data_IF_402724197434
#
_entry.id   IF_402724197434
#
_cell.length_a   1.000
_cell.length_b   1.000
_cell.length_c   1.000
_cell.angle_alpha   90.00
_cell.angle_beta   90.00
_cell.angle_gamma   90.00
#
_symmetry.space_group_name_H-M   'P 1'
#
loop_
_entity.id
_entity.type
_entity.pdbx_description
1 polymer ?
#
# COMPACT_ATOMS: atom_id res chain seq x y z
N UNK A 1 -42.09 -14.16 -37.77
CA UNK A 1 -40.55 -13.91 -37.18
C UNK A 1 -41.10 -13.25 -35.86
N UNK A 2 -41.19 -13.62 -34.82
CA UNK A 2 -41.34 -12.81 -33.72
C UNK A 2 -41.06 -14.05 -32.02
N UNK A 3 -41.23 -14.91 -31.73
CA UNK A 3 -40.70 -15.96 -30.88
C UNK A 3 -39.92 -15.57 -29.86
N UNK A 4 -38.74 -15.76 -30.96
CA UNK A 4 -37.13 -15.61 -29.80
C UNK A 4 -36.54 -14.20 -28.88
N UNK A 5 -37.35 -13.03 -29.26
CA UNK A 5 -36.89 -11.83 -28.35
C UNK A 5 -37.01 -12.48 -26.74
N UNK A 6 -38.08 -13.03 -26.26
CA UNK A 6 -39.05 -12.83 -25.07
C UNK A 6 -37.76 -13.77 -24.33
N UNK A 7 -37.27 -14.55 -24.87
CA UNK A 7 -36.45 -15.35 -23.57
C UNK A 7 -34.96 -14.87 -23.69
N UNK A 8 -34.43 -13.82 -24.18
CA UNK A 8 -33.28 -13.64 -23.74
C UNK A 8 -33.36 -12.19 -22.67
N UNK A 9 -34.73 -11.32 -22.58
CA UNK A 9 -34.97 -10.23 -21.45
C UNK A 9 -34.91 -11.08 -20.08
N UNK A 10 -35.55 -12.38 -19.84
CA UNK A 10 -36.06 -13.06 -18.68
C UNK A 10 -34.60 -13.30 -18.07
N UNK A 11 -33.98 -13.78 -18.94
CA UNK A 11 -32.83 -14.60 -18.22
C UNK A 11 -31.68 -13.34 -17.80
N UNK A 12 -31.50 -12.25 -18.14
CA UNK A 12 -31.31 -10.82 -17.41
C UNK A 12 -31.83 -10.56 -16.88
N UNK A 13 -32.89 -10.72 -16.00
CA UNK A 13 -33.24 -9.88 -15.20
C UNK A 13 -32.74 -10.77 -13.92
N UNK A 14 -32.84 -12.27 -14.07
CA UNK A 14 -32.79 -13.37 -12.66
C UNK A 14 -31.53 -12.99 -12.33
N UNK A 15 -29.85 -12.56 -13.21
CA UNK A 15 -29.16 -12.38 -12.80
C UNK A 15 -28.76 -11.20 -11.68
N UNK A 16 -29.72 -10.03 -12.26
CA UNK A 16 -29.48 -8.99 -11.00
C UNK A 16 -30.24 -8.77 -9.67
N UNK A 17 -30.70 -9.87 -9.36
CA UNK A 17 -31.75 -10.10 -8.22
C UNK A 17 -30.78 -10.92 -7.17
N UNK A 18 -29.56 -11.41 -7.51
CA UNK A 18 -28.63 -12.24 -6.88
C UNK A 18 -27.13 -11.14 -6.13
N UNK A 19 -27.58 -9.40 -6.33
CA UNK A 19 -26.53 -8.77 -5.70
C UNK A 19 -26.71 -8.75 -4.23
N UNK A 20 -27.43 -8.82 -3.86
CA UNK A 20 -27.96 -8.33 -2.47
C UNK A 20 -28.33 -9.47 -1.52
N UNK A 21 -27.01 -10.65 -1.80
CA UNK A 21 -26.79 -11.92 -0.27
C UNK A 21 -25.61 -12.06 -0.25
N UNK A 22 -25.16 -12.92 0.72
CA UNK A 22 -23.98 -12.85 1.22
C UNK A 22 -23.00 -13.49 -0.19
N UNK A 23 -23.10 -14.36 -1.07
CA UNK A 23 -22.63 -14.95 -2.27
C UNK A 23 -22.55 -13.58 -3.04
N UNK A 24 -23.08 -12.87 -3.70
CA UNK A 24 -23.13 -11.06 -4.68
C UNK A 24 -21.47 -10.91 -4.08
N UNK A 25 -21.52 -10.64 -2.57
CA UNK A 25 -20.32 -9.90 -1.70
C UNK A 25 -19.07 -10.44 -2.25
N UNK A 26 -19.08 -12.13 -1.93
CA UNK A 26 -18.37 -13.34 -1.99
C UNK A 26 -17.36 -13.01 -3.54
N UNK A 27 -18.41 -12.49 -4.83
CA UNK A 27 -17.98 -12.58 -6.16
C UNK A 27 -17.38 -11.23 -6.33
N UNK A 28 -17.88 -10.27 -5.67
CA UNK A 28 -17.24 -8.96 -5.91
C UNK A 28 -15.59 -9.26 -5.07
N UNK A 29 -15.68 -9.57 -3.97
CA UNK A 29 -14.40 -9.60 -3.31
C UNK A 29 -13.76 -10.34 -4.26
N UNK A 30 -13.93 -11.86 -4.88
CA UNK A 30 -13.09 -12.44 -5.86
C UNK A 30 -12.53 -11.67 -6.80
N UNK A 31 -13.66 -10.91 -7.89
CA UNK A 31 -13.51 -9.84 -8.93
C UNK A 31 -11.90 -8.97 -8.06
N UNK A 32 -12.09 -8.14 -7.15
CA UNK A 32 -11.47 -7.43 -6.77
C UNK A 32 -9.63 -7.60 -6.33
N UNK A 33 -9.83 -9.33 -5.95
CA UNK A 33 -8.78 -9.93 -5.82
C UNK A 33 -7.90 -10.55 -7.34
N UNK A 34 -8.78 -10.51 -8.04
CA UNK A 34 -8.19 -10.72 -9.14
C UNK A 34 -7.69 -9.06 -10.39
N UNK A 35 -8.38 -8.48 -9.90
CA UNK A 35 -7.90 -7.40 -10.35
C UNK A 35 -7.05 -6.54 -9.88
N UNK A 36 -6.95 -7.03 -8.47
CA UNK A 36 -5.44 -6.70 -7.31
C UNK A 36 -4.36 -7.29 -7.71
N UNK A 37 -4.16 -8.76 -8.45
CA UNK A 37 -3.49 -8.88 -8.46
C UNK A 37 -2.50 -8.61 -10.22
N UNK A 38 -3.50 -8.27 -11.05
CA UNK A 38 -3.39 -7.42 -12.16
C UNK A 38 -2.61 -5.96 -12.12
N UNK A 39 -2.96 -5.67 -10.59
CA UNK A 39 -2.42 -4.47 -10.95
C UNK A 39 -0.65 -4.49 -9.90
N UNK A 40 -0.58 -5.64 -8.98
CA UNK A 40 0.78 -6.06 -8.17
C UNK A 40 1.58 -6.25 -9.30
N UNK A 41 1.39 -6.86 -10.39
CA UNK A 41 1.98 -6.96 -11.57
C UNK A 41 2.57 -5.85 -12.38
N UNK A 42 2.43 -4.72 -11.99
CA UNK A 42 2.61 -3.84 -12.90
C UNK A 42 3.97 -2.83 -11.81
N UNK A 43 3.55 -3.60 -10.17
CA UNK A 43 4.54 -3.08 -9.00
C UNK A 43 6.18 -3.67 -9.81
N UNK A 44 7.00 -2.74 -10.08
CA UNK A 44 8.44 -2.98 -10.36
C UNK A 44 8.95 -2.91 -9.33
N UNK A 45 9.36 -4.18 -8.78
CA UNK A 45 10.17 -4.49 -7.18
C UNK A 45 11.64 -3.61 -7.61
N UNK A 46 11.98 -3.08 -6.85
CA UNK A 46 13.47 -2.99 -6.91
C UNK A 46 14.64 -3.97 -6.89
N UNK A 47 15.46 -3.78 -7.89
CA UNK A 47 16.93 -4.83 -7.78
C UNK A 47 17.39 -5.02 -6.18
N UNK A 48 17.56 -6.03 -5.86
CA UNK A 48 18.79 -5.78 -4.57
C UNK A 48 19.77 -4.74 -4.68
N UNK A 49 20.29 -4.50 -6.12
CA UNK A 49 21.20 -3.58 -5.70
C UNK A 49 20.53 -1.75 -5.89
N UNK A 50 19.74 -1.53 -5.49
CA UNK A 50 19.04 -0.18 -5.70
C UNK A 50 18.42 -0.62 -4.45
N UNK A 51 17.67 -1.38 -3.43
CA UNK A 51 17.43 -1.51 -2.50
C UNK A 51 18.71 -1.08 -1.76
N UNK A 52 20.06 -1.75 -1.85
CA UNK A 52 21.28 -1.73 -0.90
C UNK A 52 21.57 -0.07 -0.92
N UNK A 53 21.23 0.20 -2.55
CA UNK A 53 22.05 1.57 -2.76
C UNK A 53 20.89 2.88 -1.96
N UNK A 54 19.94 2.85 -1.78
CA UNK A 54 18.91 3.47 -0.90
C UNK A 54 18.94 3.28 0.57
N UNK A 55 19.00 1.91 1.18
CA UNK A 55 19.38 2.08 2.43
C UNK A 55 20.98 2.37 2.77
N UNK A 56 21.90 2.39 1.60
CA UNK A 56 23.39 2.86 2.23
C UNK A 56 22.65 4.55 2.12
N UNK A 57 21.99 5.22 1.18
CA UNK A 57 22.20 6.56 1.24
C UNK A 57 21.50 6.88 2.38
N UNK A 58 20.36 6.32 2.70
CA UNK A 58 19.47 6.62 4.21
C UNK A 58 20.85 6.47 5.53
N UNK A 59 21.52 5.55 5.49
CA UNK A 59 22.10 5.23 6.18
C UNK A 59 23.62 6.65 6.86
N UNK A 60 23.65 6.89 5.52
CA UNK A 60 24.84 8.13 5.65
C UNK A 60 23.73 9.28 5.95
N UNK A 61 22.54 9.39 5.49
CA UNK A 61 22.01 10.68 6.12
C UNK A 61 21.97 11.01 7.63
N UNK A 62 21.38 9.70 7.96
CA UNK A 62 20.65 9.07 9.52
C UNK A 62 22.55 9.62 10.42
N UNK A 63 23.60 9.00 9.45
CA UNK A 63 24.93 8.83 10.80
C UNK A 63 25.46 10.50 10.83
N UNK A 64 24.85 11.53 9.68
CA UNK A 64 25.22 12.96 9.67
C UNK A 64 24.10 13.23 10.98
N UNK A 65 22.82 12.96 10.99
CA UNK A 65 21.71 13.70 11.72
C UNK A 65 22.15 13.70 13.26
N UNK A 66 22.84 11.68 13.30
CA UNK A 66 23.06 11.28 14.69
C UNK A 66 24.06 12.38 15.43
N UNK A 67 25.17 12.48 14.47
CA UNK A 67 26.53 13.33 14.60
C UNK A 67 26.36 14.67 15.18
N UNK A 68 25.22 15.68 14.36
CA UNK A 68 24.74 16.80 14.73
C UNK A 68 23.89 16.31 16.10
N UNK A 69 23.02 16.49 16.20
CA UNK A 69 22.49 15.77 18.00
C UNK A 69 22.97 15.55 18.50
N UNK A 70 24.22 14.53 18.06
CA UNK A 70 24.75 14.36 19.48
C UNK A 70 25.90 15.65 19.56
N UNK A 71 26.09 16.14 19.02
CA UNK A 71 26.93 16.85 19.46
C UNK A 71 26.30 18.28 20.01
N UNK A 72 25.19 18.34 19.94
CA UNK A 72 24.05 19.44 20.60
C UNK A 72 23.48 19.43 22.01
N UNK A 73 23.22 17.61 21.75
CA UNK A 73 23.24 17.44 23.24
C UNK A 73 24.17 16.99 24.24
N UNK A 74 25.36 17.42 23.59
CA UNK A 74 26.44 17.19 24.71
C UNK A 74 26.66 18.49 25.19
N UNK A 75 26.46 19.49 23.91
CA UNK A 75 26.85 21.03 24.35
C UNK A 75 25.72 21.67 25.37
N UNK A 76 24.23 20.88 25.26
CA UNK A 76 23.27 21.34 26.28
C UNK A 76 23.70 20.48 27.47
N UNK A 77 23.93 19.42 27.50
CA UNK A 77 24.24 18.71 28.90
C UNK A 77 25.48 19.77 29.40
N UNK A 78 26.43 20.00 29.34
CA UNK A 78 27.63 20.90 29.76
C UNK A 78 27.03 22.30 30.04
N UNK A 79 26.26 22.88 29.33
CA UNK A 79 25.24 23.83 29.96
C UNK A 79 24.65 23.70 30.79
N UNK A 80 23.62 23.10 30.84
CA UNK A 80 22.58 22.33 32.23
C UNK A 80 23.59 22.05 33.26
N UNK A 81 24.36 21.25 33.52
CA UNK A 81 25.72 21.01 34.50
C UNK A 81 26.55 22.30 34.72
N UNK A 82 26.81 23.31 34.34
CA UNK A 82 27.08 23.91 34.53
C UNK A 82 26.43 25.22 35.43
N UNK A 83 24.96 25.58 34.92
CA UNK A 83 23.46 26.02 35.35
C UNK A 83 23.74 25.67 37.01
N UNK A 84 23.21 24.46 37.03
CA UNK A 84 23.03 23.52 38.29
C UNK A 84 23.82 23.53 39.21
N UNK A 85 25.03 23.56 39.00
CA UNK A 85 26.24 23.65 39.52
C UNK A 85 26.65 25.64 40.53
#
# INVERSE_FOLDING_TARGET
MTKKKGKQAADKQSAMASSAGPVGKIKEFIEFFEESKVEIKKVVWPTRKETISTCVAVLLVSLVVALYLGIVDLALSKIVGAILS
#
